data_IF_372214769754
#
_entry.id   IF_372214769754
#
_cell.length_a   1.000
_cell.length_b   1.000
_cell.length_c   1.000
_cell.angle_alpha   90.00
_cell.angle_beta   90.00
_cell.angle_gamma   90.00
#
_symmetry.space_group_name_H-M   'P 1'
#
loop_
_entity.id
_entity.type
_entity.pdbx_description
1 polymer ?
#
# COMPACT_ATOMS: atom_id res chain seq x y z
N UNK A 1 -6.97 13.49 5.60
CA UNK A 1 -5.32 13.22 6.50
C UNK A 1 -4.42 12.45 5.36
N UNK A 2 -3.55 12.98 4.20
CA UNK A 2 -2.42 12.49 3.60
C UNK A 2 -1.97 11.68 4.38
N UNK A 3 -2.28 10.18 3.97
CA UNK A 3 -1.20 9.21 4.82
C UNK A 3 0.24 9.22 4.16
N UNK A 4 1.18 9.60 5.63
CA UNK A 4 2.69 9.81 5.43
C UNK A 4 3.06 8.88 4.05
N UNK A 5 3.87 9.61 3.75
CA UNK A 5 4.60 8.09 2.29
C UNK A 5 5.07 7.18 3.25
N UNK A 6 5.70 6.24 2.03
CA UNK A 6 6.37 4.61 2.74
C UNK A 6 7.66 5.45 3.55
N UNK A 7 8.32 6.11 2.87
CA UNK A 7 9.42 6.52 3.21
C UNK A 7 8.97 7.15 4.83
N UNK A 8 8.34 8.54 4.86
CA UNK A 8 8.07 8.74 6.32
C UNK A 8 7.83 7.71 7.13
N UNK A 9 6.91 6.90 7.08
CA UNK A 9 6.44 5.90 7.91
C UNK A 9 7.21 4.90 8.34
N UNK A 10 8.54 4.36 7.64
CA UNK A 10 9.33 3.63 8.54
C UNK A 10 10.56 4.39 8.98
N UNK A 11 10.64 5.69 8.36
CA UNK A 11 11.91 6.62 9.28
C UNK A 11 10.94 7.15 10.59
N UNK A 12 9.48 7.00 10.66
CA UNK A 12 9.25 7.47 12.12
C UNK A 12 9.10 6.28 12.94
N UNK A 13 8.69 5.25 12.31
CA UNK A 13 8.78 3.94 13.25
C UNK A 13 10.18 3.20 13.70
N UNK A 14 11.10 3.76 12.82
CA UNK A 14 12.59 3.64 13.49
C UNK A 14 13.15 4.77 14.40
N UNK A 15 12.67 5.87 14.40
CA UNK A 15 13.06 6.75 15.15
C UNK A 15 12.36 6.56 16.49
N UNK A 16 10.66 5.93 16.23
CA UNK A 16 10.53 5.93 17.73
C UNK A 16 10.52 4.97 18.56
N UNK A 17 10.99 3.70 17.82
CA UNK A 17 11.88 2.32 18.28
C UNK A 17 12.67 2.86 18.89
N UNK A 18 13.48 3.81 18.64
CA UNK A 18 14.76 4.38 18.80
C UNK A 18 14.49 4.82 20.52
N UNK A 19 13.49 5.60 20.55
CA UNK A 19 12.84 6.42 21.62
C UNK A 19 12.53 5.53 22.74
N UNK A 20 11.80 4.42 22.47
CA UNK A 20 11.01 3.49 23.25
C UNK A 20 12.42 2.67 23.65
N UNK A 21 12.69 2.12 23.04
CA UNK A 21 14.25 1.02 23.20
C UNK A 21 15.23 1.37 24.90
N UNK A 22 15.54 2.71 23.88
CA UNK A 22 16.53 3.70 24.65
C UNK A 22 15.73 4.04 25.74
N UNK A 23 14.76 5.10 26.18
CA UNK A 23 13.71 5.24 27.09
C UNK A 23 13.96 3.86 28.33
N UNK A 24 13.33 2.59 27.86
CA UNK A 24 13.33 1.51 28.43
C UNK A 24 14.18 0.78 28.59
N UNK A 25 15.47 0.77 28.71
CA UNK A 25 16.96 0.68 28.84
C UNK A 25 17.04 1.50 29.82
N UNK A 26 16.95 2.74 29.61
CA UNK A 26 17.67 3.89 30.93
C UNK A 26 16.05 3.86 32.20
N UNK A 27 15.34 3.61 31.90
CA UNK A 27 14.03 2.80 33.12
C UNK A 27 14.75 2.31 34.27
N UNK A 28 15.03 0.90 33.47
CA UNK A 28 15.31 -0.41 33.66
C UNK A 28 16.35 -0.23 34.66
N UNK A 29 17.74 0.83 33.88
CA UNK A 29 18.73 0.96 34.83
C UNK A 29 18.46 1.70 36.13
N UNK A 30 17.41 3.08 35.75
CA UNK A 30 16.99 3.74 37.49
C UNK A 30 16.54 2.56 38.14
N UNK A 31 15.67 1.72 37.61
CA UNK A 31 14.93 0.83 38.63
C UNK A 31 15.99 -0.25 39.51
N UNK A 32 17.35 0.00 39.35
CA UNK A 32 18.35 -0.65 39.55
C UNK A 32 18.94 -1.77 38.73
N UNK A 33 19.03 -2.08 37.63
CA UNK A 33 18.74 -3.17 37.19
C UNK A 33 20.61 -2.65 36.35
N UNK A 34 21.52 -3.96 36.42
CA UNK A 34 23.02 -3.61 35.91
C UNK A 34 22.55 -2.61 34.66
N UNK A 35 23.57 -1.82 34.62
CA UNK A 35 24.31 -0.70 33.67
C UNK A 35 25.14 -1.70 32.86
N UNK A 36 25.17 -2.47 31.77
CA UNK A 36 25.96 -2.79 30.77
C UNK A 36 27.40 -2.12 30.76
N UNK A 37 26.90 -0.57 30.32
CA UNK A 37 27.85 0.67 30.23
C UNK A 37 27.37 1.74 30.57
N UNK A 38 28.18 2.37 30.71
CA UNK A 38 28.43 4.32 30.82
C UNK A 38 27.16 5.00 30.59
N UNK A 39 27.32 4.36 29.24
CA UNK A 39 26.56 5.20 27.47
C UNK A 39 25.43 4.02 27.42
N UNK A 40 25.05 3.07 27.67
CA UNK A 40 23.69 2.32 27.44
C UNK A 40 22.68 2.99 26.70
N UNK A 41 22.37 4.21 26.92
CA UNK A 41 21.00 4.65 26.56
C UNK A 41 21.30 5.34 25.16
N UNK A 42 22.36 6.49 24.94
CA UNK A 42 22.42 7.06 23.83
C UNK A 42 23.35 6.12 22.89
N UNK A 43 23.52 5.17 23.04
CA UNK A 43 24.29 4.26 22.33
C UNK A 43 23.07 3.30 21.71
N UNK A 44 21.97 2.93 22.56
CA UNK A 44 20.65 2.10 21.75
C UNK A 44 20.52 3.09 21.22
N UNK A 45 20.35 3.92 20.74
CA UNK A 45 19.41 5.09 20.57
C UNK A 45 20.58 5.34 19.06
N UNK A 46 21.95 5.77 18.83
CA UNK A 46 22.04 5.78 18.08
C UNK A 46 22.16 4.46 17.19
N UNK A 47 21.84 3.16 17.29
CA UNK A 47 22.18 2.41 16.78
C UNK A 47 20.52 2.01 15.93
N UNK A 48 19.21 2.43 16.68
CA UNK A 48 18.42 2.73 15.94
C UNK A 48 18.08 3.80 14.68
N UNK A 49 18.93 4.87 15.27
CA UNK A 49 18.72 6.06 14.42
C UNK A 49 19.43 5.98 13.80
N UNK A 50 20.48 5.45 13.22
CA UNK A 50 21.01 4.88 11.82
C UNK A 50 20.56 4.32 10.97
N UNK A 51 19.08 3.69 11.42
CA UNK A 51 18.41 3.22 9.88
C UNK A 51 17.65 4.45 9.41
N UNK A 52 17.30 5.09 10.28
CA UNK A 52 16.12 6.54 9.60
C UNK A 52 16.86 7.01 7.95
N UNK A 53 18.35 7.57 8.06
CA UNK A 53 18.68 8.11 6.77
C UNK A 53 19.04 6.98 5.86
N UNK A 54 18.79 5.28 6.06
CA UNK A 54 19.13 4.34 5.24
C UNK A 54 17.77 4.00 4.31
N UNK A 55 16.57 4.30 5.40
CA UNK A 55 14.72 3.87 5.02
C UNK A 55 15.03 4.33 3.49
N UNK A 56 15.17 5.74 2.59
CA UNK A 56 14.68 6.28 1.53
C UNK A 56 15.51 5.32 0.23
N UNK A 57 16.96 4.98 0.79
CA UNK A 57 17.41 3.90 0.14
C UNK A 57 17.35 2.55 -0.35
N UNK A 58 16.65 1.97 1.03
CA UNK A 58 16.33 0.35 0.96
C UNK A 58 14.40 0.60 0.35
N UNK A 59 13.86 1.39 0.53
CA UNK A 59 12.62 1.80 -0.50
C UNK A 59 13.00 2.13 -1.35
N UNK A 60 14.10 2.68 -1.96
CA UNK A 60 14.12 2.51 -3.55
C UNK A 60 14.91 1.16 -4.25
N UNK A 61 15.51 0.68 -3.04
CA UNK A 61 15.93 -0.63 -3.27
C UNK A 61 15.39 -1.87 -3.79
N UNK A 62 13.87 -1.96 -2.42
CA UNK A 62 13.33 -2.38 -2.45
C UNK A 62 12.18 -2.98 -3.42
N UNK A 63 12.00 -1.15 -4.31
CA UNK A 63 11.33 -0.85 -5.27
C UNK A 63 11.53 -1.32 -6.86
N UNK A 64 13.11 -1.48 -7.19
CA UNK A 64 14.08 -1.79 -7.53
C UNK A 64 13.79 -3.06 -7.90
N UNK A 65 14.09 -3.80 -6.85
CA UNK A 65 14.08 -5.23 -6.78
C UNK A 65 13.41 -6.16 -6.21
N UNK A 66 12.13 -5.74 -6.63
CA UNK A 66 10.73 -6.08 -6.37
C UNK A 66 10.58 -7.92 -6.68
N UNK A 67 9.42 -8.45 -5.93
CA UNK A 67 9.50 -9.91 -6.21
C UNK A 67 8.62 -10.25 -7.95
N UNK A 68 9.40 -10.12 -8.72
CA UNK A 68 8.59 -10.48 -10.10
C UNK A 68 8.44 -12.20 -10.51
N UNK A 69 7.47 -12.45 -10.63
CA UNK A 69 6.97 -13.89 -11.14
C UNK A 69 8.21 -14.11 -11.88
N UNK A 70 9.11 -15.38 -11.96
CA UNK A 70 10.47 -15.82 -12.35
C UNK A 70 11.42 -15.61 -12.13
N UNK A 71 12.05 -14.68 -11.05
CA UNK A 71 13.11 -14.52 -10.80
C UNK A 71 13.41 -14.26 -8.44
N UNK A 72 12.37 -15.10 -8.35
CA UNK A 72 12.20 -14.97 -6.72
C UNK A 72 13.87 -15.20 -6.20
N UNK A 73 14.39 -16.26 -6.31
CA UNK A 73 15.61 -16.58 -6.32
C UNK A 73 16.79 -15.46 -6.01
N UNK A 74 16.90 -15.27 -7.48
CA UNK A 74 17.56 -14.05 -7.75
C UNK A 74 17.68 -12.76 -6.60
N UNK A 75 16.29 -12.27 -6.76
CA UNK A 75 16.14 -11.39 -5.70
C UNK A 75 16.53 -11.45 -4.46
N UNK A 76 16.05 -12.84 -3.64
CA UNK A 76 16.52 -13.08 -2.27
C UNK A 76 18.08 -13.29 -2.56
N UNK A 77 18.65 -13.91 -3.58
CA UNK A 77 19.87 -13.50 -3.02
C UNK A 77 20.57 -12.24 -3.06
N UNK A 78 19.78 -11.17 -4.16
CA UNK A 78 20.23 -9.87 -4.21
C UNK A 78 19.97 -9.25 -2.45
N UNK A 79 18.58 -9.31 -1.81
CA UNK A 79 18.45 -8.90 -0.81
C UNK A 79 19.19 -9.35 0.28
N UNK A 80 19.38 -11.06 0.28
CA UNK A 80 20.55 -11.25 1.25
C UNK A 80 22.17 -10.32 1.16
N UNK A 81 22.65 -10.57 0.02
CA UNK A 81 23.53 -9.97 -0.46
C UNK A 81 23.93 -8.54 0.78
N UNK A 82 22.92 -7.79 0.08
CA UNK A 82 22.66 -6.68 0.26
C UNK A 82 22.40 -6.13 1.88
N UNK A 83 21.63 -7.03 2.61
CA UNK A 83 21.73 -7.22 4.02
C UNK A 83 22.87 -7.42 4.62
N UNK A 84 23.52 -8.41 4.47
CA UNK A 84 24.85 -8.38 4.93
C UNK A 84 25.72 -7.88 5.11
N UNK A 85 26.19 -7.26 3.42
CA UNK A 85 27.16 -5.79 3.62
C UNK A 85 26.62 -5.16 4.27
N UNK A 86 25.14 -4.21 4.16
CA UNK A 86 25.02 -3.01 5.26
C UNK A 86 25.07 -3.55 6.87
N UNK A 87 24.91 -4.52 7.66
CA UNK A 87 24.99 -5.57 8.74
C UNK A 87 25.90 -4.97 8.75
N UNK A 88 27.00 -5.81 8.20
CA UNK A 88 28.59 -5.58 8.61
C UNK A 88 29.17 -3.96 8.29
N UNK A 89 28.84 -3.50 7.37
CA UNK A 89 29.09 -1.93 7.03
C UNK A 89 28.50 -1.15 8.31
N UNK A 90 27.44 -1.18 9.16
CA UNK A 90 27.19 -0.68 10.39
C UNK A 90 27.41 -1.43 11.70
N UNK A 91 28.19 -2.47 11.40
CA UNK A 91 28.95 -2.91 12.68
C UNK A 91 30.30 -2.41 12.69
N UNK A 92 30.77 -2.52 11.58
CA UNK A 92 32.36 -1.51 11.49
C UNK A 92 32.40 -0.25 12.17
N UNK A 93 31.20 0.94 11.66
CA UNK A 93 30.87 1.89 11.82
C UNK A 93 30.94 2.15 13.15
N UNK A 94 29.94 1.23 13.97
CA UNK A 94 29.54 1.21 15.28
C UNK A 94 30.89 0.96 15.67
N UNK A 95 31.93 -0.17 15.80
CA UNK A 95 32.55 -0.64 16.42
C UNK A 95 33.65 0.86 16.14
N UNK A 96 33.90 1.81 14.95
CA UNK A 96 34.91 3.03 14.70
C UNK A 96 34.62 3.70 15.73
N UNK A 97 33.61 4.25 16.15
CA UNK A 97 32.93 5.03 17.18
C UNK A 97 33.23 4.51 18.71
N UNK A 98 32.84 3.19 18.99
CA UNK A 98 32.83 2.91 20.55
C UNK A 98 34.36 1.69 20.94
N UNK A 99 34.98 1.75 19.75
CA UNK A 99 36.06 1.39 20.21
C UNK A 99 37.70 2.26 20.80
N UNK A 100 36.77 4.02 20.02
CA UNK A 100 37.37 4.75 20.68
C UNK A 100 37.51 4.93 22.24
N UNK A 101 38.75 5.07 22.35
CA UNK A 101 39.08 4.45 24.19
C UNK A 101 39.62 3.56 24.63
N UNK A 102 39.43 2.30 24.03
CA UNK A 102 39.94 1.37 24.85
C UNK A 102 41.02 1.26 24.67
N UNK A 103 41.35 0.62 25.97
CA UNK A 103 43.36 0.46 26.44
C UNK A 103 43.73 -0.28 25.57
N UNK A 104 43.17 -1.57 24.85
CA UNK A 104 44.52 -2.15 23.96
C UNK A 104 44.57 -1.66 22.74
N UNK A 105 45.25 -2.67 21.70
CA UNK A 105 45.27 -2.23 20.63
C UNK A 105 43.55 -2.04 19.73
N UNK A 106 43.33 -1.24 19.19
CA UNK A 106 42.22 -0.18 18.77
C UNK A 106 42.00 -1.49 17.45
N UNK A 107 43.12 -1.66 16.71
CA UNK A 107 42.65 -2.96 15.59
C UNK A 107 42.16 -3.88 15.99
N UNK A 108 42.46 -4.38 17.22
CA UNK A 108 42.02 -5.91 17.96
C UNK A 108 40.56 -5.69 18.40
N UNK A 109 39.95 -4.57 19.14
CA UNK A 109 38.55 -3.88 19.02
C UNK A 109 37.50 -3.89 17.92
N UNK A 110 37.98 -3.35 17.00
CA UNK A 110 37.72 -3.16 15.84
C UNK A 110 37.46 -4.38 14.62
N UNK A 111 38.38 -5.24 14.99
CA UNK A 111 39.01 -6.50 13.80
C UNK A 111 38.19 -7.53 14.53
N UNK A 112 38.37 -7.57 15.87
CA UNK A 112 38.39 -9.19 16.85
C UNK A 112 37.19 -9.22 16.89
N UNK A 113 36.16 -9.83 15.43
CA UNK A 113 34.76 -9.91 15.65
C UNK A 113 34.85 -11.58 15.80
N UNK A 114 34.25 -11.81 17.37
CA UNK A 114 33.44 -13.13 17.89
C UNK A 114 32.36 -13.70 16.67
N UNK A 115 32.49 -14.29 15.51
CA UNK A 115 31.28 -14.26 14.93
C UNK A 115 29.75 -14.79 15.71
N UNK A 116 29.90 -15.91 16.73
CA UNK A 116 28.74 -16.38 17.34
C UNK A 116 27.95 -15.47 18.21
N UNK A 117 28.47 -14.77 18.69
CA UNK A 117 27.63 -13.80 19.79
C UNK A 117 27.39 -12.59 18.80
N UNK A 118 27.75 -12.42 17.70
CA UNK A 118 27.70 -11.43 16.61
C UNK A 118 25.93 -11.64 15.87
N UNK A 119 26.14 -12.77 15.61
CA UNK A 119 25.04 -13.50 15.08
C UNK A 119 24.16 -13.84 15.73
N UNK A 120 24.09 -14.32 16.87
CA UNK A 120 23.14 -14.64 17.88
C UNK A 120 22.67 -13.17 18.75
N UNK A 121 23.08 -12.50 18.76
CA UNK A 121 22.84 -11.10 19.42
C UNK A 121 22.10 -10.23 18.67
N UNK A 122 22.77 -9.78 18.04
CA UNK A 122 22.75 -8.67 16.46
C UNK A 122 22.23 -8.61 15.40
N UNK A 123 23.31 -9.50 14.61
CA UNK A 123 22.27 -10.06 13.49
C UNK A 123 21.16 -10.43 13.05
N UNK A 124 20.28 -11.12 13.63
CA UNK A 124 19.17 -10.91 14.02
C UNK A 124 17.90 -9.82 14.23
N UNK A 125 18.62 -9.29 14.93
CA UNK A 125 17.89 -8.08 15.01
C UNK A 125 17.72 -6.57 13.95
N UNK A 126 19.19 -6.78 13.46
CA UNK A 126 19.51 -6.08 12.33
C UNK A 126 18.59 -6.37 10.96
N UNK A 127 19.02 -7.87 10.84
CA UNK A 127 18.19 -8.18 9.74
C UNK A 127 16.38 -8.01 9.51
N UNK A 128 16.45 -7.90 10.93
CA UNK A 128 14.97 -8.48 10.97
C UNK A 128 13.91 -7.02 11.26
N UNK A 129 14.93 -5.71 11.10
CA UNK A 129 14.79 -4.44 11.09
C UNK A 129 14.89 -3.85 9.45
N UNK A 130 15.84 -4.76 8.81
CA UNK A 130 16.14 -5.11 6.97
C UNK A 130 14.51 -5.60 6.74
N UNK A 131 14.46 -6.62 6.83
CA UNK A 131 13.16 -7.13 6.70
C UNK A 131 11.92 -6.72 6.74
N UNK A 132 11.55 -6.25 8.12
CA UNK A 132 10.35 -5.57 8.06
C UNK A 132 10.32 -4.14 6.77
N UNK A 133 11.54 -3.69 7.06
CA UNK A 133 11.43 -2.11 6.02
C UNK A 133 11.11 -2.82 4.88
N UNK A 134 11.92 -3.65 3.92
CA UNK A 134 11.58 -4.28 2.60
C UNK A 134 10.94 -4.88 2.31
N UNK A 135 9.97 -5.98 3.22
CA UNK A 135 8.87 -6.38 3.24
C UNK A 135 7.61 -5.96 3.30
N UNK A 136 7.65 -4.86 4.13
CA UNK A 136 6.57 -3.90 4.62
C UNK A 136 6.38 -2.46 3.27
N UNK A 137 7.39 -2.04 2.64
CA UNK A 137 7.18 -1.75 1.56
C UNK A 137 6.81 -2.07 0.58
N UNK A 138 7.36 -3.56 -0.07
CA UNK A 138 6.37 -4.44 -0.52
C UNK A 138 4.79 -4.40 -0.50
N UNK A 139 4.26 -4.67 1.23
CA UNK A 139 3.40 -4.84 1.43
C UNK A 139 2.23 -3.39 1.20
N UNK A 140 3.07 -2.29 1.34
CA UNK A 140 2.50 -0.81 1.42
C UNK A 140 2.08 -0.58 -0.31
N UNK A 141 3.13 -1.26 -1.37
CA UNK A 141 2.85 -0.39 -2.48
C UNK A 141 1.78 -2.20 -2.79
N UNK A 142 1.52 -3.14 -2.55
CA UNK A 142 0.59 -4.02 -2.67
C UNK A 142 -0.55 -3.27 -2.35
N UNK A 143 -1.20 -2.46 -1.36
CA UNK A 143 -2.34 -2.16 -0.65
C UNK A 143 -2.90 -0.79 -1.25
N UNK A 144 -1.67 -0.31 -1.62
CA UNK A 144 -1.57 1.29 -2.98
C UNK A 144 -2.26 0.39 -4.08
N UNK A 145 -1.83 -0.25 -4.85
CA UNK A 145 -2.36 -1.34 -6.19
C UNK A 145 -3.24 -1.78 -5.82
N UNK A 146 -3.75 -2.41 -4.83
CA UNK A 146 -4.86 -3.03 -4.94
C UNK A 146 -6.36 -2.10 -4.58
N UNK A 147 -5.87 -0.83 -4.03
CA UNK A 147 -7.14 0.25 -3.81
C UNK A 147 -7.50 1.35 -5.33
N UNK A 148 -6.23 1.11 -6.17
CA UNK A 148 -5.75 1.87 -7.19
C UNK A 148 -7.06 1.47 -8.17
N UNK A 149 -7.05 -0.03 -8.26
CA UNK A 149 -7.55 -1.15 -8.75
C UNK A 149 -9.23 -1.17 -8.47
N UNK A 150 -9.32 -1.91 -6.82
CA UNK A 150 -11.21 -1.07 -6.89
C UNK A 150 -11.25 0.69 -7.25
N UNK A 151 -11.14 1.07 -6.88
CA UNK A 151 -11.42 2.67 -7.50
C UNK A 151 -11.62 2.40 -9.43
N UNK A 152 -10.57 2.12 -10.01
CA UNK A 152 -11.11 1.95 -11.45
C UNK A 152 -12.10 1.16 -11.55
N UNK A 153 -12.26 0.01 -10.91
CA UNK A 153 -13.66 -0.94 -11.21
C UNK A 153 -14.93 -0.25 -11.00
N UNK A 154 -14.63 0.13 -9.71
CA UNK A 154 -16.15 1.30 -9.47
C UNK A 154 -16.08 2.58 -10.28
N UNK A 155 -15.51 3.22 -10.30
CA UNK A 155 -15.44 3.89 -12.11
C UNK A 155 -16.04 3.48 -13.25
N UNK A 156 -15.67 2.45 -13.70
CA UNK A 156 -15.83 1.61 -14.70
C UNK A 156 -17.34 1.00 -14.76
N UNK A 157 -17.57 0.39 -13.57
CA UNK A 157 -19.46 -0.01 -12.98
C UNK A 157 -19.91 1.52 -13.34
N UNK A 158 -19.44 2.52 -12.91
CA UNK A 158 -20.73 3.92 -12.81
C UNK A 158 -20.47 4.37 -14.52
N UNK A 159 -19.80 4.13 -15.53
CA UNK A 159 -19.75 4.91 -16.62
C UNK A 159 -20.73 3.61 -17.24
N UNK A 160 -20.67 2.05 -16.96
CA UNK A 160 -21.95 1.38 -17.66
C UNK A 160 -23.08 1.41 -17.08
N UNK A 161 -23.23 1.94 -16.03
CA UNK A 161 -24.43 2.31 -15.55
C UNK A 161 -25.12 4.03 -16.44
N UNK A 162 -24.50 4.24 -16.25
CA UNK A 162 -24.21 5.84 -17.44
C UNK A 162 -24.83 5.75 -18.55
N UNK A 163 -24.27 4.45 -19.17
CA UNK A 163 -24.72 4.64 -20.60
C UNK A 163 -25.89 3.47 -20.74
N UNK A 164 -25.78 2.99 -19.61
CA UNK A 164 -27.22 2.01 -19.50
C UNK A 164 -28.50 2.90 -19.31
N UNK A 165 -28.21 3.62 -18.48
CA UNK A 165 -29.23 4.72 -18.26
C UNK A 165 -29.55 5.74 -19.21
N UNK A 166 -28.33 6.18 -19.92
CA UNK A 166 -28.38 6.68 -21.30
C UNK A 166 -29.42 6.38 -22.56
N UNK A 167 -28.61 4.60 -22.70
CA UNK A 167 -29.85 3.95 -23.64
C UNK A 167 -31.10 3.63 -23.29
N UNK A 168 -31.29 3.50 -22.23
CA UNK A 168 -32.48 3.09 -21.90
C UNK A 168 -33.77 4.73 -21.74
N UNK A 169 -33.05 5.89 -21.65
CA UNK A 169 -33.83 7.23 -21.88
C UNK A 169 -33.86 7.46 -23.51
N UNK A 170 -32.76 6.91 -24.15
CA UNK A 170 -32.66 7.06 -25.82
C UNK A 170 -33.88 6.56 -26.55
N UNK A 171 -34.16 4.87 -26.14
CA UNK A 171 -35.29 4.33 -26.32
C UNK A 171 -37.06 4.83 -26.05
N UNK A 172 -36.72 6.01 -24.82
CA UNK A 172 -38.19 6.60 -24.86
C UNK A 172 -37.56 7.67 -26.01
N UNK A 173 -37.28 7.95 -26.50
CA UNK A 173 -37.43 9.43 -27.78
C UNK A 173 -39.08 9.99 -27.65
N UNK A 174 -38.94 11.52 -26.84
CA UNK A 174 -40.25 12.01 -26.98
C UNK A 174 -40.59 12.44 -28.08
N UNK A 175 -39.86 12.47 -29.45
CA UNK A 175 -40.37 12.96 -30.55
C UNK A 175 -41.13 11.89 -31.03
N UNK A 176 -40.63 10.46 -31.22
CA UNK A 176 -41.03 9.48 -31.44
C UNK A 176 -43.13 9.41 -30.99
N UNK A 177 -42.92 9.29 -29.44
CA UNK A 177 -44.21 8.97 -28.86
C UNK A 177 -45.08 10.67 -29.16
N UNK A 178 -44.89 11.69 -29.38
CA UNK A 178 -45.28 13.16 -30.30
C UNK A 178 -45.70 12.72 -31.15
N UNK A 179 -45.11 12.22 -32.60
CA UNK A 179 -45.36 11.89 -33.91
C UNK A 179 -46.68 10.98 -34.21
N UNK A 180 -46.62 10.27 -32.89
CA UNK A 180 -47.84 8.82 -32.30
C UNK A 180 -48.99 9.22 -31.75
N UNK A 181 -48.76 9.99 -30.96
CA UNK A 181 -50.12 10.91 -30.31
C UNK A 181 -50.39 11.51 -31.27
N UNK A 182 -49.53 12.62 -32.07
CA UNK A 182 -50.09 13.74 -33.18
C UNK A 182 -50.95 12.43 -34.03
N UNK A 183 -50.63 11.54 -34.69
CA UNK A 183 -51.16 10.55 -35.69
C UNK A 183 -52.36 10.10 -35.28
N UNK A 184 -52.30 9.65 -33.93
CA UNK A 184 -53.47 8.84 -33.27
C UNK A 184 -54.53 10.14 -33.03
N UNK A 185 -54.53 11.57 -32.57
CA UNK A 185 -55.24 12.49 -32.83
C UNK A 185 -55.59 13.11 -34.13
N UNK A 186 -54.71 13.04 -35.15
CA UNK A 186 -55.50 12.82 -36.58
C UNK A 186 -56.35 11.93 -37.26
N UNK A 187 -56.17 10.68 -36.94
CA UNK A 187 -57.07 9.80 -37.07
C UNK A 187 -58.22 9.65 -36.39
N UNK A 188 -58.22 9.90 -35.03
CA UNK A 188 -59.83 10.57 -34.23
C UNK A 188 -60.84 10.93 -34.65
N UNK A 189 -60.32 11.87 -35.48
CA UNK A 189 -61.49 13.25 -36.08
C UNK A 189 -61.95 11.99 -37.53
N UNK A 190 -61.14 11.36 -37.86
CA UNK A 190 -61.46 10.76 -39.33
C UNK A 190 -61.59 9.41 -39.37
N UNK A 191 -60.98 8.50 -38.73
CA UNK A 191 -61.38 7.13 -38.30
C UNK A 191 -61.51 6.84 -36.85
N UNK A 192 -62.34 6.76 -36.00
CA UNK A 192 -62.49 6.65 -34.63
C UNK A 192 -62.21 5.12 -34.28
N UNK A 193 -62.63 4.04 -35.41
CA UNK A 193 -62.34 3.16 -34.87
C UNK A 193 -60.80 2.44 -34.95
N UNK A 194 -60.14 3.07 -36.49
CA UNK A 194 -59.16 2.76 -36.38
C UNK A 194 -58.22 3.47 -35.63
N UNK A 195 -58.76 4.66 -34.78
CA UNK A 195 -57.88 5.24 -33.78
C UNK A 195 -57.74 4.60 -32.44
N UNK A 196 -58.64 3.86 -31.94
CA UNK A 196 -59.02 2.91 -31.25
C UNK A 196 -58.14 1.85 -31.45
N UNK A 197 -57.85 0.77 -32.41
CA UNK A 197 -57.26 0.03 -32.69
C UNK A 197 -55.67 0.45 -32.18
N UNK A 198 -55.41 1.71 -32.65
CA UNK A 198 -53.89 1.93 -32.78
C UNK A 198 -53.13 2.49 -31.33
N UNK A 199 -54.85 3.24 -30.70
CA UNK A 199 -54.21 3.41 -29.25
C UNK A 199 -54.53 2.32 -28.66
N UNK A 200 -55.09 1.31 -28.51
CA UNK A 200 -54.69 -0.04 -27.97
C UNK A 200 -53.17 -1.01 -28.03
N UNK A 201 -52.56 -1.26 -29.44
CA UNK A 201 -51.46 -1.51 -29.77
C UNK A 201 -50.26 -0.88 -29.55
N UNK A 202 -50.66 0.90 -29.53
CA UNK A 202 -49.52 1.69 -28.58
C UNK A 202 -49.37 1.01 -27.20
N UNK A 203 -50.78 0.86 -26.25
CA UNK A 203 -50.58 0.79 -25.03
C UNK A 203 -50.07 -0.40 -24.83
N UNK A 204 -50.41 -1.75 -25.70
CA UNK A 204 -49.41 -2.30 -25.37
C UNK A 204 -48.13 -3.09 -25.95
N UNK A 205 -47.80 -2.09 -26.80
CA UNK A 205 -46.16 -1.77 -27.04
C UNK A 205 -45.43 -1.31 -25.53
N UNK A 206 -46.27 -0.40 -25.18
CA UNK A 206 -45.93 0.31 -23.90
C UNK A 206 -45.52 -0.46 -22.62
N UNK A 207 -46.99 -1.66 -22.70
CA UNK A 207 -46.79 -2.11 -21.24
C UNK A 207 -45.75 -3.15 -21.29
N UNK A 208 -45.45 -4.08 -22.42
CA UNK A 208 -44.32 -5.06 -22.74
C UNK A 208 -43.38 -4.03 -22.51
N UNK A 209 -42.58 -2.57 -22.68
CA UNK A 209 -41.28 -2.03 -22.42
C UNK A 209 -41.38 -1.93 -20.65
N UNK A 210 -42.40 -1.76 -19.97
CA UNK A 210 -42.94 -0.92 -18.64
C UNK A 210 -42.73 -2.39 -18.24
N UNK A 211 -42.97 -3.52 -18.93
CA UNK A 211 -42.84 -4.84 -18.45
C UNK A 211 -41.16 -5.54 -18.01
N UNK A 212 -40.43 -5.24 -19.19
CA UNK A 212 -39.28 -5.54 -19.23
C UNK A 212 -38.43 -4.73 -18.72
N UNK A 213 -38.45 -3.48 -18.15
CA UNK A 213 -37.32 -2.42 -17.29
C UNK A 213 -37.63 -3.29 -16.24
N UNK A 214 -38.97 -3.75 -15.27
CA UNK A 214 -38.96 -3.97 -14.22
C UNK A 214 -38.48 -5.34 -13.92
N UNK A 215 -38.57 -6.50 -15.04
CA UNK A 215 -37.61 -8.07 -14.71
C UNK A 215 -36.22 -7.59 -14.75
N UNK A 216 -35.55 -6.44 -15.45
CA UNK A 216 -33.92 -6.23 -15.03
C UNK A 216 -33.46 -5.47 -13.78
N UNK A 217 -34.64 -5.45 -12.66
CA UNK A 217 -34.07 -4.94 -11.41
C UNK A 217 -33.93 -5.94 -10.54
#
# INVERSE_FOLDING_TARGET
MNAPGVKTFFATLWASMAIVVSAATYASTRLGAPAIYPAEYPFNAAIYLMWVPLVPFLVAFARRHAPLRGRRLRIALIHSLVAVALILAKLFVHRLFFCNGYDGAWGDCVMGIRLEAWLVNWYMGELLVYAATVGGTWAFDAMERGHRRELSVADKERELAAAELQSARGHIAPGEMKSLFASITEKLHHDPAGAESMITEVADSLRTVVQAIRAGQ
#
